data_IF_883613847570
#
_entry.id   IF_883613847570
#
_cell.length_a   1.000
_cell.length_b   1.000
_cell.length_c   1.000
_cell.angle_alpha   90.00
_cell.angle_beta   90.00
_cell.angle_gamma   90.00
#
_symmetry.space_group_name_H-M   'P 1'
#
loop_
_entity.id
_entity.type
_entity.pdbx_description
1 polymer ?
#
# COMPACT_ATOMS: atom_id res chain seq x y z
N UNK A 1 11.94 11.95 -5.08
CA UNK A 1 10.98 10.99 -4.37
C UNK A 1 11.73 9.14 -4.63
N UNK A 2 11.43 9.11 -5.68
CA UNK A 2 12.16 7.81 -5.87
C UNK A 2 13.18 8.00 -7.20
N UNK A 3 14.64 7.90 -6.58
CA UNK A 3 15.46 8.12 -7.67
C UNK A 3 16.54 7.15 -7.91
N UNK A 4 16.53 6.54 -9.16
CA UNK A 4 17.49 5.27 -9.23
C UNK A 4 18.47 5.31 -10.24
N UNK A 5 19.30 5.22 -10.41
CA UNK A 5 20.49 5.20 -11.23
C UNK A 5 21.23 4.01 -11.92
N UNK A 6 21.68 3.78 -12.87
CA UNK A 6 22.79 2.96 -13.43
C UNK A 6 24.00 2.82 -12.51
N UNK A 7 24.35 1.64 -12.35
CA UNK A 7 25.17 1.32 -11.39
C UNK A 7 26.40 0.32 -11.55
N UNK A 8 26.94 0.23 -13.00
CA UNK A 8 27.19 -0.77 -13.71
C UNK A 8 26.39 -1.96 -14.30
N UNK A 9 26.99 -3.31 -14.71
CA UNK A 9 26.41 -4.27 -14.84
C UNK A 9 25.94 -5.07 -13.99
N UNK A 10 24.31 -4.91 -14.30
CA UNK A 10 23.27 -5.66 -13.33
C UNK A 10 22.80 -4.89 -12.15
N UNK A 11 23.53 -3.90 -11.93
CA UNK A 11 23.21 -3.22 -10.59
C UNK A 11 22.50 -1.87 -11.14
N UNK A 12 21.96 -0.87 -10.18
CA UNK A 12 21.38 -0.07 -9.83
C UNK A 12 21.70 0.73 -8.11
N UNK A 13 22.00 2.16 -8.52
CA UNK A 13 21.87 2.84 -7.29
C UNK A 13 20.62 3.48 -7.21
N UNK A 14 19.97 3.66 -5.78
CA UNK A 14 18.85 4.12 -4.98
C UNK A 14 19.21 5.21 -4.49
N UNK A 15 18.81 6.81 -5.23
CA UNK A 15 19.43 7.72 -4.09
C UNK A 15 18.47 8.30 -2.96
N UNK A 16 17.03 7.95 -3.48
CA UNK A 16 16.04 8.73 -2.50
C UNK A 16 15.12 7.59 -2.37
N UNK A 17 14.34 7.81 -1.57
CA UNK A 17 13.05 6.92 -1.19
C UNK A 17 11.96 7.82 -0.98
N UNK A 18 10.78 8.14 -1.36
CA UNK A 18 9.45 8.71 -1.07
C UNK A 18 9.26 8.87 0.55
N UNK A 19 9.45 9.70 0.55
CA UNK A 19 9.15 10.56 2.07
C UNK A 19 8.34 9.76 2.92
N UNK A 20 6.72 9.06 2.14
CA UNK A 20 5.65 8.58 2.91
C UNK A 20 6.09 7.93 3.50
N UNK A 21 7.13 6.59 2.48
CA UNK A 21 7.65 4.96 2.93
C UNK A 21 7.81 5.29 4.14
N UNK A 22 9.02 6.11 4.67
CA UNK A 22 9.23 6.54 6.27
C UNK A 22 10.67 5.73 5.91
N UNK A 23 10.81 4.13 6.35
CA UNK A 23 12.24 3.59 6.09
C UNK A 23 11.55 2.26 5.35
N UNK A 24 11.53 2.40 3.96
CA UNK A 24 11.01 1.07 3.37
C UNK A 24 12.24 -0.09 3.12
N UNK A 25 11.95 -1.38 2.93
CA UNK A 25 12.45 -1.92 2.22
C UNK A 25 12.97 -1.85 1.03
N UNK A 26 14.15 -1.33 0.63
CA UNK A 26 14.46 -0.40 -0.82
C UNK A 26 14.74 -1.40 -1.77
N UNK A 27 15.15 -2.78 -1.46
CA UNK A 27 15.70 -3.67 -2.75
C UNK A 27 14.60 -4.41 -2.90
N UNK A 28 13.42 -4.97 -1.71
CA UNK A 28 12.25 -5.11 -1.71
C UNK A 28 11.24 -4.18 -2.86
N UNK A 29 11.32 -3.23 -2.65
CA UNK A 29 10.46 -1.92 -3.53
C UNK A 29 11.19 -2.49 -5.33
N UNK A 30 12.56 -2.29 -5.35
CA UNK A 30 13.04 -2.06 -6.45
C UNK A 30 12.45 -3.19 -7.59
N UNK A 31 12.65 -4.59 -6.73
CA UNK A 31 12.73 -5.96 -7.35
C UNK A 31 10.88 -5.74 -7.70
N UNK A 32 9.92 -5.76 -6.63
CA UNK A 32 8.50 -5.92 -7.42
C UNK A 32 8.13 -4.69 -8.46
N UNK A 33 8.68 -3.75 -8.18
CA UNK A 33 8.36 -1.70 -9.46
C UNK A 33 9.10 -2.74 -11.08
N UNK A 34 9.95 -3.63 -10.61
CA UNK A 34 11.06 -3.97 -12.10
C UNK A 34 9.97 -5.41 -12.54
N UNK A 35 9.75 -6.27 -11.42
CA UNK A 35 8.45 -7.08 -12.20
C UNK A 35 7.31 -6.78 -12.60
N UNK A 36 6.48 -5.92 -11.86
CA UNK A 36 5.69 -5.28 -12.79
C UNK A 36 5.19 -4.89 -13.69
N UNK A 37 6.88 -3.57 -13.83
CA UNK A 37 6.98 -3.06 -15.48
C UNK A 37 7.42 -4.45 -16.34
N UNK A 38 7.89 -5.24 -15.92
CA UNK A 38 8.53 -6.59 -16.97
C UNK A 38 7.23 -7.50 -17.08
N UNK A 39 6.41 -7.41 -16.95
CA UNK A 39 4.83 -8.14 -16.62
C UNK A 39 4.03 -7.82 -17.41
N UNK A 40 4.22 -6.22 -17.37
CA UNK A 40 3.27 -5.68 -18.35
C UNK A 40 3.37 -4.87 -19.83
N UNK A 41 4.78 -5.17 -20.06
CA UNK A 41 5.77 -4.54 -21.56
C UNK A 41 5.52 -2.99 -21.82
N UNK A 42 4.83 -2.92 -23.02
CA UNK A 42 4.72 -1.77 -23.72
C UNK A 42 3.21 -1.08 -23.59
N UNK A 43 2.51 -2.73 -23.19
CA UNK A 43 1.13 -2.04 -23.35
C UNK A 43 0.05 -1.32 -22.73
N UNK A 44 0.88 -1.03 -21.53
CA UNK A 44 0.29 0.27 -20.61
C UNK A 44 0.44 1.64 -21.59
N UNK A 45 -0.27 2.68 -20.82
CA UNK A 45 -0.46 3.71 -20.58
C UNK A 45 0.63 4.28 -20.04
N UNK A 46 1.16 5.57 -19.79
CA UNK A 46 2.09 5.96 -18.69
C UNK A 46 1.53 6.00 -17.32
N UNK A 47 0.19 6.09 -17.61
CA UNK A 47 -0.92 6.47 -16.73
C UNK A 47 -1.46 4.99 -15.71
N UNK A 48 -1.15 4.02 -16.61
CA UNK A 48 -1.17 2.75 -15.69
C UNK A 48 -0.39 2.18 -15.27
N UNK A 49 0.84 2.60 -15.29
CA UNK A 49 2.14 2.17 -15.15
C UNK A 49 2.57 3.20 -13.86
N UNK A 50 2.23 3.88 -13.52
CA UNK A 50 2.47 5.25 -13.00
C UNK A 50 1.47 4.38 -11.32
N UNK A 51 0.27 4.10 -11.84
CA UNK A 51 -0.88 3.13 -10.76
C UNK A 51 -0.32 2.10 -10.30
N UNK A 52 0.67 1.20 -11.06
CA UNK A 52 1.07 -0.02 -10.99
C UNK A 52 2.22 0.45 -9.60
N UNK A 53 3.50 1.44 -10.13
CA UNK A 53 4.35 1.78 -8.91
C UNK A 53 3.86 2.49 -7.77
N UNK A 54 2.90 3.22 -7.86
CA UNK A 54 1.49 4.03 -6.74
C UNK A 54 1.46 2.96 -5.95
N UNK A 55 0.67 1.79 -6.55
CA UNK A 55 0.06 0.45 -5.40
C UNK A 55 0.93 -0.08 -5.14
N UNK A 56 2.34 -0.40 -5.78
CA UNK A 56 3.70 -1.40 -5.31
C UNK A 56 4.12 -0.90 -3.87
N UNK A 57 4.10 0.85 -4.05
CA UNK A 57 4.79 1.34 -2.84
C UNK A 57 4.07 2.26 -1.92
N UNK A 58 2.38 1.66 -2.14
CA UNK A 58 1.56 1.71 -0.77
C UNK A 58 1.49 0.30 -0.29
N UNK A 59 1.83 -0.47 -0.80
CA UNK A 59 1.76 -1.65 -0.20
C UNK A 59 3.02 -2.19 0.72
N UNK A 60 4.26 -1.40 0.28
CA UNK A 60 5.42 -1.45 1.04
C UNK A 60 5.42 -0.45 2.22
N UNK A 61 4.58 0.92 2.21
CA UNK A 61 4.26 1.70 3.16
C UNK A 61 3.14 1.47 4.09
N UNK A 62 2.31 0.21 3.70
CA UNK A 62 1.41 -0.08 4.67
C UNK A 62 1.41 -0.46 6.18
N UNK A 63 0.65 -0.32 7.34
CA UNK A 63 0.76 -0.85 8.06
C UNK A 63 0.66 -2.28 8.07
N UNK A 64 1.80 -2.87 8.45
CA UNK A 64 1.84 -5.02 8.02
C UNK A 64 1.39 -5.61 9.79
N UNK A 65 0.78 -6.80 9.81
CA UNK A 65 0.80 -7.48 10.63
C UNK A 65 2.18 -7.58 11.62
N UNK A 66 1.42 -7.55 12.55
CA UNK A 66 2.88 -7.50 13.57
C UNK A 66 3.33 -6.13 14.12
N UNK A 67 3.08 -5.09 13.61
CA UNK A 67 3.23 -3.73 14.31
C UNK A 67 2.20 -3.29 14.99
N UNK A 68 2.64 -3.19 16.81
CA UNK A 68 1.80 -2.59 17.44
C UNK A 68 1.50 -0.82 16.86
N UNK A 69 -0.05 -0.41 17.49
CA UNK A 69 -0.63 0.45 16.72
C UNK A 69 -1.01 1.55 18.15
N UNK A 70 -0.44 2.46 18.69
CA UNK A 70 -1.09 3.09 19.90
C UNK A 70 -2.28 3.77 19.62
N UNK A 71 -3.00 4.14 20.19
CA UNK A 71 -4.65 4.42 20.54
C UNK A 71 -4.87 5.83 19.12
N UNK A 72 -3.67 6.36 19.43
CA UNK A 72 -3.61 8.38 18.56
C UNK A 72 -3.28 7.66 17.47
N UNK A 73 -2.29 6.78 16.87
CA UNK A 73 -2.22 6.27 15.89
C UNK A 73 -3.36 5.74 14.74
N UNK A 74 -3.55 4.70 15.28
CA UNK A 74 -5.48 3.85 14.60
C UNK A 74 -6.55 5.15 14.93
N UNK A 75 -6.55 6.15 15.56
CA UNK A 75 -7.23 7.34 15.41
C UNK A 75 -7.00 8.00 14.05
N UNK A 76 -5.78 8.21 13.98
CA UNK A 76 -4.61 9.09 12.78
C UNK A 76 -5.13 8.33 11.60
N UNK A 77 -5.13 6.87 11.52
CA UNK A 77 -5.31 6.08 10.14
C UNK A 77 -6.56 6.27 10.19
N UNK A 78 -7.85 5.95 11.04
CA UNK A 78 -9.29 6.29 10.67
C UNK A 78 -9.43 7.34 10.07
N UNK A 79 -8.54 8.76 10.50
CA UNK A 79 -9.21 10.18 9.61
C UNK A 79 -8.50 9.72 8.73
N UNK A 80 -7.32 9.36 8.44
CA UNK A 80 -6.83 9.74 7.20
C UNK A 80 -8.01 8.22 6.04
N UNK A 81 -8.48 7.61 6.42
CA UNK A 81 -9.12 6.40 5.69
C UNK A 81 -10.80 7.38 5.45
N UNK A 82 -10.97 8.22 6.05
CA UNK A 82 -12.25 8.89 6.05
C UNK A 82 -12.34 10.22 5.01
N UNK A 83 -10.91 10.70 4.73
CA UNK A 83 -10.37 11.46 3.69
C UNK A 83 -9.88 11.06 2.42
N UNK A 84 -9.57 9.40 2.32
CA UNK A 84 -9.33 8.92 1.43
C UNK A 84 -10.77 8.82 0.41
N UNK A 85 -10.60 8.81 -0.80
CA UNK A 85 -11.41 8.40 -1.71
C UNK A 85 -11.61 6.61 -1.74
N UNK A 86 -12.41 6.16 -1.45
CA UNK A 86 -12.76 4.42 -2.13
C UNK A 86 -12.16 3.55 -0.82
N UNK A 87 -11.73 4.17 -0.07
CA UNK A 87 -10.70 3.86 1.45
C UNK A 87 -11.40 2.25 1.62
N UNK A 88 -12.35 2.37 1.26
CA UNK A 88 -13.59 0.64 1.66
C UNK A 88 -12.94 -0.60 0.95
N UNK A 89 -12.09 -0.20 -0.62
CA UNK A 89 -11.34 -1.44 -0.89
C UNK A 89 -9.70 -0.88 -0.75
N UNK A 90 -8.50 -2.04 -0.88
CA UNK A 90 -7.52 -1.56 -1.37
C UNK A 90 -7.11 -1.96 -2.57
N UNK A 91 -5.94 -1.69 -2.97
CA UNK A 91 -5.70 -1.77 -4.57
C UNK A 91 -5.62 -2.83 -5.29
N UNK A 92 -6.07 -4.31 -4.38
CA UNK A 92 -6.07 -5.35 -5.13
C UNK A 92 -7.31 -6.09 -4.94
N UNK A 93 -8.62 -4.72 -4.61
CA UNK A 93 -10.03 -5.37 -4.47
C UNK A 93 -10.00 -5.73 -3.22
N UNK A 94 -9.91 -6.04 -1.86
CA UNK A 94 -9.49 -6.98 -0.97
C UNK A 94 -11.01 -5.55 -0.01
N UNK A 95 -11.82 -6.15 0.61
CA UNK A 95 -12.53 -4.70 1.37
C UNK A 95 -11.35 -4.90 2.57
N UNK A 96 -11.24 -3.25 3.11
CA UNK A 96 -10.06 -2.49 4.12
C UNK A 96 -10.54 -2.34 5.21
N UNK A 97 -12.27 -2.55 5.63
CA UNK A 97 -12.82 -2.42 6.52
C UNK A 97 -13.87 -3.93 6.80
N UNK A 98 -14.92 -3.88 8.18
CA UNK A 98 -15.97 -4.71 8.21
C UNK A 98 -16.85 -3.70 9.11
N UNK A 99 -18.28 -3.77 8.99
CA UNK A 99 -19.07 -3.11 9.60
C UNK A 99 -19.92 -4.25 10.23
N UNK A 100 -19.98 -4.14 11.65
CA UNK A 100 -20.86 -5.27 12.28
C UNK A 100 -22.16 -4.33 13.21
N UNK A 101 -22.91 -4.20 12.86
CA UNK A 101 -23.88 -3.48 13.60
C UNK A 101 -24.71 -3.82 14.87
N UNK A 102 -24.99 -3.18 15.70
CA UNK A 102 -25.21 -3.80 16.98
C UNK A 102 -26.22 -4.87 17.47
N UNK A 103 -27.38 -5.04 16.41
CA UNK A 103 -27.96 -6.00 15.76
C UNK A 103 -27.35 -6.99 14.79
N UNK A 104 -26.76 -7.11 14.58
CA UNK A 104 -25.86 -8.34 14.01
C UNK A 104 -24.68 -8.77 15.19
N UNK A 105 -24.59 -8.08 15.75
CA UNK A 105 -24.05 -8.83 17.01
C UNK A 105 -24.99 -9.50 17.90
N UNK A 106 -26.04 -9.27 18.25
CA UNK A 106 -26.89 -9.31 19.21
C UNK A 106 -27.29 -10.87 18.40
N UNK A 107 -27.00 -11.04 17.47
CA UNK A 107 -27.85 -12.30 16.18
C UNK A 107 -26.97 -13.79 16.73
N UNK A 108 -25.00 -12.90 16.65
CA UNK A 108 -24.15 -14.06 17.04
C UNK A 108 -24.27 -14.44 18.15
N UNK A 109 -24.78 -13.77 18.95
CA UNK A 109 -25.03 -14.16 20.26
C UNK A 109 -26.57 -14.83 20.82
N UNK A 110 -27.59 -14.66 19.37
CA UNK A 110 -28.56 -15.58 20.50
C UNK A 110 -29.99 -14.33 20.73
N UNK A 111 -29.60 -13.29 20.79
CA UNK A 111 -30.24 -12.14 20.94
C UNK A 111 -30.54 -11.30 20.12
N UNK A 112 -31.99 -10.61 20.58
CA UNK A 112 -33.05 -10.29 19.33
C UNK A 112 -32.11 -9.39 18.43
#
# INVERSE_FOLDING_TARGET
GLIVEAFGAGAVLVRETPALLGDPDVQGLIRDIADDLAEHGAALSLKERMAEVCGTMACHGSVRAGRVLSAPEMNALLRQMEATPHSGQCNHGRPTYVELKLGDLEKLFGRR
#
